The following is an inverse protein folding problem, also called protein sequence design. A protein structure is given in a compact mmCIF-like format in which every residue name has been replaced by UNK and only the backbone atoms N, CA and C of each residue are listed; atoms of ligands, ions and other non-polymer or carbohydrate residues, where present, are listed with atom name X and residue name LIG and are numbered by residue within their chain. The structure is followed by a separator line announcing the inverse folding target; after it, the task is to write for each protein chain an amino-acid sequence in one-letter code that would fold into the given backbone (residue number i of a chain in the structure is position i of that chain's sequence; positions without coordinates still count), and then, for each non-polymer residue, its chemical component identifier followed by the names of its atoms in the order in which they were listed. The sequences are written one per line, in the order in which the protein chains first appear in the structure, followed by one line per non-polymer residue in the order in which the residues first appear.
data_IF_348812219933
#
_entry.id   IF_348812219933
#
_cell.length_a   1.000
_cell.length_b   1.000
_cell.length_c   1.000
_cell.angle_alpha   90.00
_cell.angle_beta   90.00
_cell.angle_gamma   90.00
#
_symmetry.space_group_name_H-M   'P 1'
#
loop_
_entity.id
_entity.type
_entity.pdbx_description
1 polymer ?
#
# COMPACT_ATOMS: atom_id res chain seq x y z
N UNK A 1 -10.02 -20.64 -11.70
CA UNK A 1 -9.55 -19.20 -11.27
C UNK A 1 -8.30 -19.03 -12.15
N UNK A 2 -7.49 -18.16 -12.57
CA UNK A 2 -6.31 -17.95 -12.86
C UNK A 2 -5.67 -17.39 -11.47
N UNK A 3 -3.77 -17.90 -11.44
CA UNK A 3 -3.01 -16.76 -10.36
C UNK A 3 -3.06 -15.70 -10.83
N UNK A 4 -2.58 -14.69 -10.45
CA UNK A 4 -1.75 -13.28 -10.46
C UNK A 4 -0.78 -12.96 -9.67
N UNK A 5 0.78 -13.33 -9.90
CA UNK A 5 1.32 -12.89 -8.95
C UNK A 5 1.79 -11.73 -9.52
N UNK A 6 1.65 -10.67 -8.38
CA UNK A 6 2.24 -9.83 -8.26
C UNK A 6 3.38 -9.05 -7.21
N UNK A 7 4.41 -7.96 -7.34
CA UNK A 7 5.62 -7.53 -7.05
C UNK A 7 5.99 -6.32 -6.86
N UNK A 8 5.77 -5.56 -6.07
CA UNK A 8 5.97 -4.36 -5.70
C UNK A 8 6.99 -3.73 -4.54
N UNK A 9 8.10 -3.45 -5.14
CA UNK A 9 9.51 -2.94 -4.11
C UNK A 9 9.39 -1.56 -4.17
N UNK A 10 9.59 -0.78 -3.24
CA UNK A 10 9.37 0.76 -3.27
C UNK A 10 10.63 1.11 -2.35
N UNK A 11 11.73 1.86 -2.93
CA UNK A 11 12.44 2.35 -1.99
C UNK A 11 12.51 3.95 -2.08
N UNK A 12 12.25 4.51 -1.27
CA UNK A 12 11.62 6.30 -1.03
C UNK A 12 12.67 6.51 -0.25
N UNK A 13 12.82 7.99 -0.50
CA UNK A 13 13.52 8.95 -0.09
C UNK A 13 12.16 9.81 1.03
N UNK A 14 12.23 9.59 1.90
CA UNK A 14 11.27 10.24 2.95
C UNK A 14 11.92 10.94 4.34
N UNK A 15 11.37 11.78 4.94
CA UNK A 15 11.76 12.87 5.91
C UNK A 15 12.56 12.06 7.22
N UNK A 16 13.42 12.39 7.57
CA UNK A 16 13.92 11.91 8.86
C UNK A 16 13.32 11.49 10.14
N UNK A 17 12.26 12.43 10.48
CA UNK A 17 11.18 12.65 11.43
C UNK A 17 10.33 11.16 11.50
N UNK A 18 9.96 10.39 10.35
CA UNK A 18 9.36 9.45 10.41
C UNK A 18 9.81 7.94 11.25
N UNK A 19 8.53 7.46 12.06
CA UNK A 19 9.09 6.29 12.84
C UNK A 19 8.45 4.84 12.36
N UNK A 20 9.18 3.70 12.69
CA UNK A 20 8.06 2.71 12.92
C UNK A 20 7.12 2.79 13.91
N UNK A 21 6.19 2.10 14.07
CA UNK A 21 5.31 1.79 14.93
C UNK A 21 4.46 0.40 14.97
N UNK A 22 5.12 -0.80 16.06
CA UNK A 22 4.42 -1.98 15.52
C UNK A 22 3.03 -1.79 15.66
N UNK A 23 2.19 -2.77 15.18
CA UNK A 23 0.91 -2.91 16.01
C UNK A 23 0.31 -4.30 15.84
N UNK A 24 -0.49 -4.59 16.64
CA UNK A 24 -1.01 -5.96 17.31
C UNK A 24 -0.98 -7.13 16.53
N UNK A 25 -0.98 -6.81 15.36
CA UNK A 25 -1.21 -7.18 13.60
C UNK A 25 0.05 -8.21 13.31
N UNK A 26 0.98 -7.44 13.67
CA UNK A 26 2.41 -7.92 13.21
C UNK A 26 3.06 -7.24 12.34
N UNK A 27 2.34 -6.21 11.53
CA UNK A 27 2.57 -5.28 10.16
C UNK A 27 2.53 -3.79 10.80
N UNK A 28 4.21 -3.65 10.88
CA UNK A 28 4.43 -2.11 11.31
C UNK A 28 3.79 -1.24 10.73
N UNK A 29 3.75 0.21 10.80
CA UNK A 29 3.11 1.45 10.21
C UNK A 29 3.92 2.69 10.35
N UNK A 30 4.20 3.42 9.49
CA UNK A 30 4.87 4.74 10.01
C UNK A 30 3.74 5.74 10.78
N UNK A 31 4.62 6.08 11.49
CA UNK A 31 4.30 7.19 12.55
C UNK A 31 4.85 8.90 12.28
N UNK A 32 3.96 9.65 11.79
CA UNK A 32 4.16 10.64 11.31
C UNK A 32 4.39 11.61 12.30
N UNK A 33 5.38 12.98 12.44
CA UNK A 33 5.48 14.10 13.19
C UNK A 33 4.00 14.64 13.67
N UNK A 34 3.08 14.32 13.14
CA UNK A 34 1.87 15.13 13.86
C UNK A 34 0.88 14.26 14.58
N UNK A 35 1.27 13.12 15.09
CA UNK A 35 0.56 12.05 15.75
C UNK A 35 -0.07 10.59 14.53
N UNK A 36 -0.33 11.09 13.58
CA UNK A 36 -1.20 9.91 12.77
C UNK A 36 -0.46 9.02 12.39
N UNK A 37 -0.59 8.12 11.74
CA UNK A 37 -0.09 6.84 11.27
C UNK A 37 -0.59 6.65 9.85
N UNK A 38 0.49 6.11 9.29
CA UNK A 38 0.08 6.03 7.39
C UNK A 38 0.57 4.78 7.37
N UNK A 39 -0.33 4.06 7.04
CA UNK A 39 -0.16 2.53 6.34
C UNK A 39 0.43 2.24 4.67
N UNK A 40 0.63 1.78 3.71
CA UNK A 40 1.32 1.98 2.65
C UNK A 40 0.83 0.47 2.17
N UNK A 41 -0.60 0.26 1.37
CA UNK A 41 -1.05 -1.00 0.65
C UNK A 41 -0.98 -0.82 -0.49
N UNK A 42 -1.57 -1.83 -1.32
CA UNK A 42 -1.96 -1.83 -2.59
C UNK A 42 -2.97 -0.57 -2.93
N UNK A 43 -3.29 -0.35 -3.58
CA UNK A 43 -4.63 0.55 -4.40
C UNK A 43 -4.73 0.25 -5.75
N UNK A 44 -5.80 -0.50 -6.03
CA UNK A 44 -6.01 -0.95 -7.79
C UNK A 44 -6.27 0.34 -8.50
N UNK A 45 -5.83 0.71 -9.76
CA UNK A 45 -5.95 2.03 -10.01
C UNK A 45 -6.82 1.50 -11.76
N UNK A 46 -7.81 2.15 -12.10
CA UNK A 46 -8.63 1.91 -13.34
C UNK A 46 -8.97 3.34 -14.44
N UNK A 47 -8.97 3.18 -15.58
CA UNK A 47 -9.25 3.56 -16.87
C UNK A 47 -10.11 2.72 -17.70
N UNK A 48 -10.29 3.36 -18.33
CA UNK A 48 -11.43 3.50 -19.60
C UNK A 48 -10.30 3.08 -21.13
N UNK A 49 -9.27 3.68 -21.12
CA UNK A 49 -8.71 3.72 -22.45
C UNK A 49 -6.98 3.03 -21.50
N UNK A 50 -5.87 2.18 -21.77
CA UNK A 50 -5.05 2.21 -21.69
C UNK A 50 -4.08 3.53 -21.37
N UNK A 51 -4.03 4.21 -22.03
CA UNK A 51 -3.56 5.18 -22.80
C UNK A 51 -4.14 6.56 -21.88
N UNK A 52 -5.09 6.69 -20.97
CA UNK A 52 -5.78 7.63 -20.03
C UNK A 52 -5.14 7.83 -18.61
N UNK A 53 -5.62 8.79 -18.14
CA UNK A 53 -5.46 8.69 -16.40
C UNK A 53 -5.34 7.89 -15.85
N UNK A 54 -5.19 6.97 -15.20
CA UNK A 54 -5.97 6.13 -14.11
C UNK A 54 -5.63 6.73 -13.35
N UNK A 55 -6.94 6.67 -11.94
CA UNK A 55 -7.48 6.99 -11.16
C UNK A 55 -8.19 6.01 -9.78
N UNK A 56 -8.18 6.26 -8.74
CA UNK A 56 -9.08 5.45 -8.06
C UNK A 56 -10.39 5.39 -8.26
N UNK A 57 -10.93 4.53 -7.57
CA UNK A 57 -12.52 4.16 -7.58
C UNK A 57 -13.19 4.94 -6.19
N UNK A 58 -14.13 5.83 -6.89
CA UNK A 58 -15.18 6.14 -5.42
C UNK A 58 -15.93 5.07 -4.83
N UNK A 59 -16.27 3.77 -5.80
CA UNK A 59 -16.92 3.21 -5.46
C UNK A 59 -16.18 1.75 -4.75
N UNK A 60 -16.73 2.21 -3.64
CA UNK A 60 -16.36 1.10 -2.48
C UNK A 60 -16.58 -0.63 -3.06
N UNK A 61 -18.08 -1.05 -3.62
CA UNK A 61 -18.04 -2.10 -4.05
C UNK A 61 -17.08 -2.63 -4.75
N UNK A 62 -16.68 -2.21 -5.75
CA UNK A 62 -15.96 -2.20 -6.48
C UNK A 62 -14.01 -2.40 -6.17
N UNK A 63 -13.84 -1.61 -5.19
CA UNK A 63 -12.48 -2.00 -4.41
C UNK A 63 -12.44 -3.01 -3.52
N UNK A 64 -13.56 -3.02 -2.77
CA UNK A 64 -14.30 -4.66 -1.65
C UNK A 64 -13.79 -5.96 -2.85
N UNK A 65 -14.45 -5.84 -3.77
CA UNK A 65 -14.60 -7.04 -4.76
C UNK A 65 -13.02 -7.55 -4.99
N UNK A 66 -12.02 -6.07 -5.43
CA UNK A 66 -10.71 -6.42 -5.78
C UNK A 66 -9.89 -6.87 -4.47
N UNK A 67 -9.81 -6.09 -3.30
CA UNK A 67 -9.36 -6.63 -2.07
C UNK A 67 -9.77 -7.71 -1.74
N UNK A 68 -10.58 -8.05 -1.72
CA UNK A 68 -11.23 -9.78 -1.16
C UNK A 68 -10.59 -10.92 -2.37
N UNK A 69 -9.80 -10.41 -3.50
CA UNK A 69 -9.16 -11.19 -4.49
C UNK A 69 -7.38 -11.74 -4.13
N UNK A 70 -7.41 -11.17 -2.72
CA UNK A 70 -5.70 -10.74 -1.94
C UNK A 70 -5.93 -12.02 -1.49
N UNK A 71 -5.37 -13.18 -1.59
CA UNK A 71 -5.25 -14.32 -0.63
C UNK A 71 -4.32 -14.11 0.44
N UNK A 72 -3.14 -13.21 0.14
CA UNK A 72 -2.11 -12.94 1.00
C UNK A 72 -0.93 -11.36 0.36
N UNK A 73 -0.92 -10.69 1.67
CA UNK A 73 0.27 -9.56 0.95
C UNK A 73 0.85 -9.38 2.47
N UNK A 74 1.97 -9.21 1.64
CA UNK A 74 3.33 -8.85 2.63
C UNK A 74 4.36 -7.45 2.21
N UNK A 75 3.60 -6.58 3.30
CA UNK A 75 4.58 -5.30 3.41
C UNK A 75 5.26 -5.64 4.77
N UNK A 76 6.44 -4.84 3.39
CA UNK A 76 8.08 -5.03 5.03
C UNK A 76 8.71 -3.27 4.85
N UNK A 77 8.61 -2.76 6.22
CA UNK A 77 9.33 -1.89 6.09
C UNK A 77 10.73 -1.60 6.91
N UNK A 78 11.86 -0.56 5.94
CA UNK A 78 13.19 -0.71 6.52
C UNK A 78 13.58 0.60 6.10
N UNK A 79 14.27 1.19 7.00
CA UNK A 79 14.86 2.42 7.17
C UNK A 79 16.61 2.22 6.53
N UNK A 80 16.79 2.13 5.31
CA UNK A 80 18.29 1.59 4.94
C UNK A 80 18.93 3.04 5.10
N UNK A 81 20.07 3.25 6.70
CA UNK A 81 21.16 3.89 7.11
C UNK A 81 22.80 3.62 6.44
N UNK A 82 23.35 4.46 5.72
CA UNK A 82 24.38 4.50 5.35
C UNK A 82 25.79 4.44 6.22
#
# INVERSE_FOLDING_TARGET
MKKLNVTIQLEMTVPDDWELADTSEGTPVIKLPDGKFMDIAIEPLFATDPEDLWASTEDEDVLDDILDMVDSEAVTYEFVTH
#
